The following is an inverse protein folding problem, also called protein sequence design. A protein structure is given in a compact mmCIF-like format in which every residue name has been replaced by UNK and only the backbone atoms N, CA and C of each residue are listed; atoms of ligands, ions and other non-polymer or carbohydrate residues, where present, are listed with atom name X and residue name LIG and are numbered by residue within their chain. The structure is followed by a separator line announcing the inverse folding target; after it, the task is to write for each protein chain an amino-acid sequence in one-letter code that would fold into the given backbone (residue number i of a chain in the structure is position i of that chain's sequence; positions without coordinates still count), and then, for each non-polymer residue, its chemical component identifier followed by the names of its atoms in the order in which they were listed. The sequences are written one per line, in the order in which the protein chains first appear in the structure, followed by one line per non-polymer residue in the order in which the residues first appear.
data_IF_686601543266
#
_entry.id   IF_686601543266
#
_cell.length_a   1.000
_cell.length_b   1.000
_cell.length_c   1.000
_cell.angle_alpha   90.00
_cell.angle_beta   90.00
_cell.angle_gamma   90.00
#
_symmetry.space_group_name_H-M   'P 1'
#
loop_
_entity.id
_entity.type
_entity.pdbx_description
1 polymer ?
#
# COMPACT_ATOMS: atom_id res chain seq x y z
N UNK A 1 -20.07 2.51 14.75
CA UNK A 1 -19.40 1.34 15.16
C UNK A 1 -18.18 1.30 14.51
N UNK A 2 -16.58 2.37 14.63
CA UNK A 2 -15.29 2.19 15.16
C UNK A 2 -14.78 1.87 15.70
N UNK A 3 -14.65 0.50 15.48
CA UNK A 3 -13.83 -0.46 16.74
C UNK A 3 -12.40 -0.39 16.51
N UNK A 4 -11.20 0.44 16.47
CA UNK A 4 -9.98 -0.20 16.40
C UNK A 4 -9.02 0.71 17.21
N UNK A 5 -9.21 1.90 18.26
CA UNK A 5 -8.92 2.23 19.64
C UNK A 5 -7.92 1.43 19.74
N UNK A 6 -6.58 1.30 19.71
CA UNK A 6 -5.17 1.07 20.14
C UNK A 6 -4.40 2.04 20.61
N UNK A 7 -4.77 2.56 21.84
CA UNK A 7 -4.16 3.74 22.39
C UNK A 7 -3.22 3.67 22.69
N UNK A 8 -1.29 4.29 22.04
CA UNK A 8 -0.42 4.16 22.88
C UNK A 8 0.24 5.14 23.16
N UNK A 9 0.41 5.71 23.91
CA UNK A 9 1.36 7.30 23.81
C UNK A 9 0.08 8.41 23.91
N UNK A 10 -0.89 8.49 23.66
CA UNK A 10 -1.76 9.96 23.64
C UNK A 10 -1.69 10.23 22.35
N UNK A 11 -1.30 9.62 21.68
CA UNK A 11 -1.44 10.32 20.19
C UNK A 11 -2.18 9.01 19.04
N UNK A 12 -3.93 9.02 18.71
CA UNK A 12 -4.19 8.54 17.96
C UNK A 12 -3.86 8.57 16.66
N UNK A 13 -2.19 7.19 16.56
CA UNK A 13 -3.01 6.93 14.95
C UNK A 13 -3.36 6.21 14.55
N UNK A 14 -5.00 7.06 13.56
CA UNK A 14 -5.71 6.46 13.07
C UNK A 14 -5.43 6.02 11.89
N UNK A 15 -5.39 4.51 10.96
CA UNK A 15 -4.97 4.34 9.76
C UNK A 15 -6.80 4.11 9.41
N UNK A 16 -7.14 5.13 8.86
CA UNK A 16 -7.92 5.06 8.11
C UNK A 16 -8.04 4.90 6.42
N UNK A 17 -9.35 4.03 6.06
CA UNK A 17 -9.56 4.19 4.70
C UNK A 17 -9.69 5.44 4.24
N UNK A 18 -9.01 5.69 3.41
CA UNK A 18 -8.95 6.71 2.73
C UNK A 18 -9.97 6.55 1.99
N UNK A 19 -11.31 7.36 1.24
CA UNK A 19 -12.51 7.02 0.14
C UNK A 19 -11.30 6.89 -1.29
N UNK A 20 -11.96 5.53 -2.04
CA UNK A 20 -10.97 4.78 -2.42
C UNK A 20 -9.67 5.74 -3.49
N UNK A 21 -8.85 6.00 -2.81
CA UNK A 21 -7.72 6.46 -3.49
C UNK A 21 -7.46 5.55 -4.70
N UNK A 22 -7.56 5.96 -6.34
CA UNK A 22 -7.51 5.17 -7.30
C UNK A 22 -5.87 4.93 -7.32
N UNK A 23 -5.46 3.62 -7.55
CA UNK A 23 -4.04 2.75 -7.93
C UNK A 23 -4.58 2.34 -9.41
N UNK A 24 -3.51 3.19 -9.73
CA UNK A 24 -2.84 3.04 -11.57
C UNK A 24 -1.86 1.99 -11.55
N UNK A 25 -1.76 0.37 -12.23
CA UNK A 25 -0.87 -0.36 -12.19
C UNK A 25 -0.53 -0.29 -13.81
N UNK A 26 0.63 -0.06 -13.54
CA UNK A 26 1.93 -0.56 -14.83
C UNK A 26 1.66 -1.97 -15.05
N UNK A 27 1.91 -2.31 -16.20
CA UNK A 27 2.65 -3.35 -16.42
C UNK A 27 3.64 -4.18 -16.07
N UNK A 28 3.87 -5.64 -15.47
CA UNK A 28 4.37 -6.29 -14.55
C UNK A 28 6.08 -6.55 -15.58
N UNK A 29 7.08 -6.25 -15.16
CA UNK A 29 8.27 -6.08 -16.04
C UNK A 29 9.31 -7.38 -15.67
N UNK A 30 10.21 -8.06 -16.20
CA UNK A 30 10.98 -9.01 -15.66
C UNK A 30 12.26 -8.30 -15.09
N UNK A 31 12.76 -8.04 -14.33
CA UNK A 31 14.26 -7.42 -14.13
C UNK A 31 14.88 -8.37 -13.82
N UNK A 32 15.64 -9.00 -15.09
CA UNK A 32 16.82 -9.92 -14.84
C UNK A 32 18.19 -10.17 -14.12
N UNK A 33 18.38 -8.51 -13.53
CA UNK A 33 19.63 -8.25 -12.71
C UNK A 33 19.29 -8.34 -11.38
N UNK A 34 18.62 -8.20 -10.31
CA UNK A 34 17.51 -7.87 -9.39
C UNK A 34 16.93 -9.70 -9.19
N UNK A 35 16.51 -10.42 -10.38
CA UNK A 35 15.46 -11.58 -10.65
C UNK A 35 14.13 -11.69 -10.27
N UNK A 36 13.36 -10.43 -10.15
CA UNK A 36 12.16 -9.97 -9.31
C UNK A 36 11.30 -9.45 -11.16
N UNK A 37 9.95 -9.30 -10.01
CA UNK A 37 9.10 -8.78 -11.68
C UNK A 37 8.36 -7.67 -11.12
N UNK A 38 8.97 -6.54 -11.35
CA UNK A 38 8.50 -5.33 -11.20
C UNK A 38 7.38 -4.47 -12.00
N UNK A 39 6.47 -3.77 -10.62
CA UNK A 39 5.54 -3.46 -10.87
C UNK A 39 5.34 -1.89 -10.93
N UNK A 40 5.44 -0.98 -11.57
CA UNK A 40 5.16 0.60 -11.04
C UNK A 40 3.86 0.70 -10.55
N UNK A 41 3.51 1.07 -9.14
CA UNK A 41 2.00 1.39 -9.00
C UNK A 41 2.24 3.13 -8.75
N UNK A 42 0.91 3.64 -8.70
CA UNK A 42 0.43 5.16 -8.94
C UNK A 42 -0.23 5.01 -8.13
N UNK A 43 -0.69 6.60 -6.90
CA UNK A 43 -1.88 6.63 -6.17
C UNK A 43 -1.74 8.24 -6.45
N UNK A 44 -3.20 8.45 -6.68
CA UNK A 44 -3.80 10.39 -7.14
C UNK A 44 -4.72 10.42 -6.18
N UNK A 45 -4.00 11.74 -5.56
CA UNK A 45 -5.55 12.80 -4.84
C UNK A 45 -6.15 13.12 -5.38
N UNK A 46 -7.30 12.48 -5.78
CA UNK A 46 -8.42 13.49 -6.59
C UNK A 46 -9.57 14.15 -6.09
N UNK A 47 -9.02 14.28 -4.76
CA UNK A 47 -9.88 15.18 -3.58
C UNK A 47 -9.31 17.05 -3.57
N UNK A 48 -10.44 18.11 -3.47
CA UNK A 48 -10.25 18.71 -3.30
C UNK A 48 -8.95 19.25 -2.32
N UNK A 49 -8.78 18.65 -1.46
CA UNK A 49 -8.38 19.12 0.03
C UNK A 49 -6.80 18.24 0.17
N UNK A 50 -5.65 18.34 0.40
CA UNK A 50 -4.44 17.87 0.96
C UNK A 50 -4.69 16.64 2.00
N UNK A 51 -4.42 15.28 1.39
CA UNK A 51 -4.70 14.22 2.19
C UNK A 51 -3.32 13.95 3.15
N UNK A 52 -3.56 13.81 4.69
CA UNK A 52 -2.56 14.21 5.31
C UNK A 52 -1.91 12.18 5.03
N UNK A 53 -0.46 12.30 4.73
CA UNK A 53 0.13 10.52 5.21
C UNK A 53 0.66 10.49 6.69
N UNK A 54 1.79 9.34 6.78
CA UNK A 54 2.30 8.62 5.35
C UNK A 54 0.97 7.69 4.76
N UNK A 55 1.49 7.47 3.41
CA UNK A 55 0.83 6.48 2.54
C UNK A 55 1.60 5.10 2.16
N UNK A 56 0.65 3.98 2.48
CA UNK A 56 0.53 3.18 2.19
C UNK A 56 -0.37 2.04 1.18
N UNK A 57 0.75 1.38 0.33
CA UNK A 57 -0.45 0.15 -0.62
C UNK A 57 -0.14 -1.07 0.11
N UNK A 58 -1.22 -1.96 0.81
CA UNK A 58 -1.28 -3.13 0.83
C UNK A 58 -2.19 -3.94 -0.15
N UNK A 59 -1.03 -5.26 -0.32
CA UNK A 59 -1.50 -6.09 -1.54
C UNK A 59 -2.18 -7.41 -0.77
N UNK A 60 -3.49 -7.21 -1.02
CA UNK A 60 -4.55 -8.19 0.19
C UNK A 60 -5.23 -9.35 -1.12
N UNK A 61 -4.91 -10.74 -0.55
CA UNK A 61 -5.31 -11.49 -1.59
C UNK A 61 -4.07 -12.12 -2.42
N UNK A 62 -3.14 -11.54 -2.59
CA UNK A 62 -1.79 -12.02 -3.24
C UNK A 62 -1.35 -13.50 -3.36
N UNK A 63 -1.24 -13.79 -4.67
CA UNK A 63 -1.22 -15.17 -5.27
C UNK A 63 -0.20 -15.57 -4.49
N UNK A 64 -0.66 -16.79 -3.88
CA UNK A 64 0.30 -17.98 -2.96
C UNK A 64 1.90 -18.11 -3.17
N UNK A 65 2.08 -18.08 -4.60
CA UNK A 65 2.98 -18.32 -4.82
C UNK A 65 3.83 -16.62 -5.18
N UNK A 66 3.31 -15.91 -5.00
CA UNK A 66 4.49 -14.61 -5.25
C UNK A 66 4.34 -14.20 -3.89
N UNK A 67 5.29 -13.31 -3.71
CA UNK A 67 6.16 -12.41 -2.52
C UNK A 67 6.93 -10.92 -2.64
N UNK A 68 5.93 -10.37 -2.23
CA UNK A 68 6.43 -8.85 -2.33
C UNK A 68 7.83 -8.70 -1.70
N UNK A 69 8.78 -8.47 -2.24
CA UNK A 69 10.05 -8.69 -2.07
C UNK A 69 10.50 -7.44 -1.17
N UNK A 70 10.06 -6.19 -1.44
CA UNK A 70 10.84 -5.07 -0.79
C UNK A 70 9.33 -4.45 -0.16
N UNK A 71 8.69 -5.27 0.62
CA UNK A 71 7.47 -4.80 1.57
C UNK A 71 8.34 -4.06 2.81
N UNK A 72 7.26 -3.35 3.30
CA UNK A 72 7.74 -2.55 4.55
C UNK A 72 7.19 -3.68 5.73
N UNK A 73 6.28 -4.22 5.72
CA UNK A 73 6.19 -5.56 6.49
C UNK A 73 4.77 -6.06 6.36
N UNK A 74 3.76 -6.35 7.05
CA UNK A 74 2.78 -7.40 7.07
C UNK A 74 1.32 -6.87 7.74
N UNK A 75 0.69 -6.34 7.72
CA UNK A 75 -0.72 -5.69 8.19
C UNK A 75 -1.12 -6.76 9.66
N UNK A 76 -1.22 -6.05 10.75
CA UNK A 76 -1.41 -7.17 11.67
C UNK A 76 -2.62 -6.61 12.59
N UNK A 77 -3.48 -5.28 12.21
CA UNK A 77 -3.99 -4.77 13.28
C UNK A 77 -5.27 -4.73 12.42
N UNK A 78 -5.06 -4.14 10.83
CA UNK A 78 -6.32 -3.91 10.57
C UNK A 78 -6.37 -5.26 8.92
N UNK A 79 -7.63 -5.47 9.36
CA UNK A 79 -8.05 -6.95 8.15
C UNK A 79 -7.95 -5.97 6.60
N UNK A 80 -7.82 -7.23 5.54
CA UNK A 80 -7.15 -8.70 5.66
C UNK A 80 -6.09 -8.69 6.51
N UNK A 81 -5.82 -9.01 7.61
CA UNK A 81 -4.42 -9.75 8.05
C UNK A 81 -3.12 -10.58 7.21
N UNK A 82 -2.27 -10.09 7.75
CA UNK A 82 -0.91 -10.43 6.92
C UNK A 82 -0.90 -9.87 5.24
N UNK A 83 -1.55 -8.99 5.34
CA UNK A 83 -1.32 -8.67 3.35
C UNK A 83 0.13 -8.00 3.69
N UNK A 84 1.11 -8.15 2.76
CA UNK A 84 2.56 -7.15 2.89
C UNK A 84 1.84 -6.05 2.33
N UNK A 85 2.76 -4.82 2.45
CA UNK A 85 2.59 -3.84 2.82
C UNK A 85 3.65 -2.76 1.83
N UNK A 86 3.85 -1.74 1.28
CA UNK A 86 4.85 -1.20 0.67
C UNK A 86 4.74 0.39 1.43
N UNK A 87 5.45 1.33 1.77
CA UNK A 87 5.57 2.85 2.09
C UNK A 87 5.25 3.46 0.21
N UNK A 88 4.73 4.06 -0.06
CA UNK A 88 4.89 5.14 -1.23
C UNK A 88 4.84 6.38 -1.18
N UNK A 89 4.47 7.29 0.18
CA UNK A 89 4.99 8.74 0.34
C UNK A 89 4.94 8.78 1.78
N UNK A 90 5.76 9.31 2.13
CA UNK A 90 5.68 9.47 3.63
C UNK A 90 5.16 11.14 4.25
N UNK A 91 5.06 11.63 3.66
CA UNK A 91 4.65 12.79 3.62
C UNK A 91 2.72 13.18 3.04
N UNK A 92 2.32 14.18 2.84
CA UNK A 92 1.19 14.61 2.86
C UNK A 92 0.94 14.39 1.36
N UNK A 93 -0.12 14.15 0.93
CA UNK A 93 -0.39 13.99 -0.64
C UNK A 93 -1.61 15.35 -1.14
N UNK A 94 -1.01 16.42 -2.28
CA UNK A 94 -1.93 17.77 -2.37
C UNK A 94 -2.62 16.97 -3.06
N UNK A 95 -3.45 18.19 -3.12
CA UNK A 95 -5.00 17.81 -4.58
C UNK A 95 -4.45 18.01 -5.65
N UNK A 96 -4.65 16.73 -6.73
CA UNK A 96 -4.22 16.77 -8.00
C UNK A 96 -2.29 15.77 -7.84
N UNK A 97 -1.93 15.95 -7.08
CA UNK A 97 -0.72 15.45 -6.80
C UNK A 97 -0.73 13.70 -6.98
N UNK A 98 0.08 12.62 -7.64
CA UNK A 98 0.40 11.66 -7.57
C UNK A 98 1.60 11.48 -6.80
N UNK A 99 1.65 10.20 -6.15
CA UNK A 99 3.08 9.59 -5.59
C UNK A 99 3.06 7.79 -6.12
N UNK A 100 4.10 7.61 -6.18
CA UNK A 100 4.49 6.16 -7.10
C UNK A 100 5.51 5.27 -6.36
N UNK A 101 5.48 3.84 -6.41
CA UNK A 101 6.39 3.44 -6.08
C UNK A 101 6.56 2.17 -6.78
N UNK A 102 7.62 1.44 -6.84
CA UNK A 102 7.65 0.45 -7.19
C UNK A 102 7.87 -1.44 -6.57
N UNK A 103 6.85 -1.91 -6.85
CA UNK A 103 6.78 -3.76 -6.08
C UNK A 103 7.64 -4.42 -6.97
N UNK A 104 8.54 -5.31 -6.11
CA UNK A 104 9.25 -5.94 -6.53
C UNK A 104 8.84 -7.43 -6.41
N UNK A 105 8.59 -8.54 -7.12
CA UNK A 105 7.68 -9.41 -7.00
C UNK A 105 8.74 -10.56 -7.23
N UNK A 106 8.95 -11.85 -6.25
CA UNK A 106 9.68 -12.73 -6.40
C UNK A 106 8.52 -13.77 -6.30
N UNK A 107 8.88 -14.73 -7.25
CA UNK A 107 7.64 -15.99 -7.52
C UNK A 107 8.36 -17.69 -7.58
N UNK A 108 7.68 -18.09 -7.04
CA UNK A 108 8.29 -19.75 -6.72
C UNK A 108 7.43 -20.71 -8.10
N UNK A 109 6.68 -20.14 -8.75
CA UNK A 109 6.47 -20.61 -9.77
C UNK A 109 5.38 -19.91 -11.02
N UNK A 110 5.67 -20.38 -12.10
CA UNK A 110 5.16 -19.22 -13.46
C UNK A 110 3.56 -18.50 -13.53
N UNK A 111 3.04 -18.84 -12.47
CA UNK A 111 1.21 -17.99 -12.46
C UNK A 111 1.39 -16.70 -12.48
N UNK A 112 0.47 -16.34 -12.71
CA UNK A 112 0.31 -14.90 -12.92
C UNK A 112 0.41 -14.45 -11.22
N UNK A 113 0.54 -13.30 -11.76
CA UNK A 113 0.93 -12.34 -10.18
C UNK A 113 -0.20 -11.40 -10.05
N UNK A 114 -1.42 -12.33 -9.42
CA UNK A 114 -2.52 -11.27 -8.76
C UNK A 114 -3.01 -10.80 -7.38
N UNK A 115 -3.46 -9.78 -6.87
CA UNK A 115 -3.40 -8.93 -5.88
C UNK A 115 -4.84 -8.23 -5.37
N UNK A 116 -5.43 -7.69 -5.07
CA UNK A 116 -6.20 -6.45 -4.70
C UNK A 116 -5.36 -4.97 -4.25
N UNK A 117 -5.40 -4.54 -4.37
CA UNK A 117 -4.39 -3.06 -4.25
C UNK A 117 -5.77 -2.34 -3.49
N UNK A 118 -4.91 -1.82 -2.09
CA UNK A 118 -5.63 -1.34 -1.11
C UNK A 118 -4.51 0.24 -0.44
N UNK A 119 -5.05 1.10 -0.53
CA UNK A 119 -4.48 2.56 -0.40
C UNK A 119 -4.39 2.70 1.36
N UNK A 120 -3.52 2.66 2.10
CA UNK A 120 -3.86 3.01 3.61
C UNK A 120 -2.90 4.02 3.96
N UNK A 121 -3.45 5.25 4.59
CA UNK A 121 -2.87 6.17 4.97
C UNK A 121 -2.76 6.05 6.70
N UNK A 122 -2.02 6.77 7.24
CA UNK A 122 -1.98 6.89 8.81
C UNK A 122 -2.20 8.49 8.97
N UNK A 123 -3.13 8.73 10.13
CA UNK A 123 -3.58 10.31 10.31
C UNK A 123 -3.54 10.74 11.89
N UNK A 124 -2.66 11.30 11.99
CA UNK A 124 -2.82 11.79 13.75
C UNK A 124 -4.20 12.29 13.98
N UNK A 125 -4.60 11.67 14.72
CA UNK A 125 -6.17 12.73 14.91
C UNK A 125 -5.99 13.06 16.74
N UNK A 126 -6.15 14.38 16.22
CA UNK A 126 -6.20 15.01 18.49
C UNK A 126 -6.87 14.94 19.15
#
# INVERSE_FOLDING_TARGET
GISAEKVQGGLVIALHDTAPIPVTRGGIVRNRRTNTYDQKITITNNTAVALPGPFYVALDAISLNTTLANASGTTSVYAPLNSPYINVLAGSLAPGASASVTLQFTKTANNATNYTARVLNSVVTP
#
